data_IF_290237779605
#
_entry.id   IF_290237779605
#
_cell.length_a   1.000
_cell.length_b   1.000
_cell.length_c   1.000
_cell.angle_alpha   90.00
_cell.angle_beta   90.00
_cell.angle_gamma   90.00
#
_symmetry.space_group_name_H-M   'P 1'
#
loop_
_entity.id
_entity.type
_entity.pdbx_description
1 polymer ?
#
# COMPACT_ATOMS: atom_id res chain seq x y z
N UNK A 1 28.96 45.47 23.72
CA UNK A 1 28.05 45.24 22.62
C UNK A 1 27.08 44.13 21.87
N UNK A 2 26.39 43.57 23.24
CA UNK A 2 25.70 42.30 23.32
C UNK A 2 24.80 42.33 21.92
N UNK A 3 24.29 41.75 21.15
CA UNK A 3 23.48 41.31 20.43
C UNK A 3 22.33 40.97 20.43
N UNK A 4 21.02 41.68 21.16
CA UNK A 4 19.83 41.31 21.49
C UNK A 4 19.21 40.69 20.40
N UNK A 5 19.29 39.31 20.74
CA UNK A 5 18.54 38.26 19.86
C UNK A 5 17.06 38.25 20.03
N UNK A 6 16.49 39.17 19.03
CA UNK A 6 15.09 39.15 18.42
C UNK A 6 14.13 37.89 18.94
N UNK A 7 13.59 38.70 20.06
CA UNK A 7 12.35 37.44 20.57
C UNK A 7 11.50 37.03 19.70
N UNK A 8 11.33 37.49 18.67
CA UNK A 8 9.86 37.51 17.44
C UNK A 8 9.93 36.67 16.56
N UNK A 9 11.37 35.59 16.50
CA UNK A 9 11.14 33.91 15.38
C UNK A 9 10.06 33.57 16.44
N UNK A 10 8.71 33.81 15.67
CA UNK A 10 8.04 32.52 15.51
C UNK A 10 8.36 31.24 14.97
N UNK A 11 8.67 30.26 16.12
CA UNK A 11 8.76 28.82 15.59
C UNK A 11 7.42 28.28 15.12
N UNK A 12 7.61 28.38 13.69
CA UNK A 12 6.68 27.79 13.29
C UNK A 12 6.36 26.20 14.32
N UNK A 13 5.56 25.48 14.26
CA UNK A 13 5.32 24.08 15.17
C UNK A 13 5.63 23.25 14.08
N UNK A 14 7.24 22.33 14.06
CA UNK A 14 7.78 21.65 13.56
C UNK A 14 6.11 20.84 13.15
N UNK A 15 5.57 20.60 12.09
CA UNK A 15 3.95 20.15 12.18
C UNK A 15 3.97 18.79 13.07
N UNK A 16 3.47 18.78 13.71
CA UNK A 16 3.11 17.71 14.39
C UNK A 16 2.17 16.29 13.68
N UNK A 17 3.38 15.54 13.12
CA UNK A 17 2.52 14.54 11.86
C UNK A 17 2.47 13.55 13.00
N UNK A 18 1.50 12.57 12.74
CA UNK A 18 0.67 11.63 13.96
C UNK A 18 1.96 10.83 13.65
N UNK A 19 2.59 9.69 15.20
CA UNK A 19 3.07 9.42 14.78
C UNK A 19 3.82 7.86 14.51
N UNK A 20 2.59 7.43 13.81
CA UNK A 20 2.45 6.13 12.93
C UNK A 20 2.90 6.80 11.59
N UNK A 21 3.40 8.00 10.64
CA UNK A 21 3.67 8.91 9.73
C UNK A 21 5.42 9.10 9.96
N UNK A 22 5.56 9.26 10.68
CA UNK A 22 7.01 9.58 11.11
C UNK A 22 8.15 8.61 10.32
N UNK A 23 7.65 7.33 10.37
CA UNK A 23 8.77 5.99 9.71
C UNK A 23 7.62 5.32 9.07
N UNK A 24 7.26 4.87 8.18
CA UNK A 24 6.75 3.50 7.71
C UNK A 24 7.34 2.35 6.77
N UNK A 25 7.18 1.47 6.96
CA UNK A 25 7.00 0.48 6.39
C UNK A 25 6.26 0.81 4.59
N UNK A 26 7.04 0.26 3.47
CA UNK A 26 5.90 0.21 1.98
C UNK A 26 6.11 -1.23 1.58
N UNK A 27 5.10 -1.17 0.61
CA UNK A 27 4.94 -2.79 0.44
C UNK A 27 3.90 -2.17 -0.70
N UNK A 28 4.57 -2.81 -1.76
CA UNK A 28 3.92 -3.01 -3.21
C UNK A 28 4.22 -4.82 -4.15
N UNK A 29 3.46 -5.05 -5.31
CA UNK A 29 3.92 -6.07 -5.45
C UNK A 29 3.16 -5.74 -7.21
N UNK A 30 3.75 -6.40 -8.25
CA UNK A 30 3.40 -6.47 -9.80
C UNK A 30 3.22 -7.87 -9.66
N UNK A 31 2.19 -8.20 -10.42
CA UNK A 31 1.83 -9.55 -10.83
C UNK A 31 0.74 -9.79 -12.08
N UNK A 32 0.77 -11.69 -11.96
CA UNK A 32 0.21 -11.44 -13.41
C UNK A 32 -1.21 -11.61 -13.59
N UNK A 33 -1.60 -10.83 -13.33
CA UNK A 33 -3.10 -10.26 -12.85
C UNK A 33 -3.87 -9.68 -11.91
N UNK A 34 -5.40 -10.13 -11.89
CA UNK A 34 -5.71 -9.18 -10.54
C UNK A 34 -6.51 -10.35 -9.53
N UNK A 35 -6.67 -11.47 -10.38
CA UNK A 35 -7.21 -12.39 -9.02
C UNK A 35 -6.43 -12.43 -7.89
N UNK A 36 -6.29 -12.36 -7.11
CA UNK A 36 -5.58 -12.77 -5.65
C UNK A 36 -5.43 -14.18 -5.50
N UNK A 37 -6.65 -15.34 -6.23
CA UNK A 37 -6.34 -16.91 -5.40
C UNK A 37 -5.68 -17.38 -7.06
N UNK A 38 -5.58 -17.18 -7.86
CA UNK A 38 -5.33 -17.23 -8.96
C UNK A 38 -3.87 -16.91 -9.68
N UNK A 39 -3.64 -15.91 -9.84
CA UNK A 39 -2.55 -14.69 -9.92
C UNK A 39 -1.26 -15.01 -8.97
N UNK A 40 -0.27 -14.96 -10.04
CA UNK A 40 1.12 -14.85 -8.97
C UNK A 40 1.85 -13.62 -9.05
N UNK A 41 2.78 -13.92 -8.08
CA UNK A 41 3.84 -12.57 -7.68
C UNK A 41 4.77 -12.74 -9.47
N UNK A 42 5.04 -11.32 -9.99
CA UNK A 42 5.89 -11.31 -10.56
C UNK A 42 7.48 -10.61 -9.94
N UNK A 43 6.96 -8.99 -9.33
CA UNK A 43 8.17 -8.52 -8.52
C UNK A 43 7.54 -7.79 -6.66
N UNK A 44 8.07 -7.87 -6.35
CA UNK A 44 7.97 -7.30 -5.50
C UNK A 44 9.00 -6.08 -4.49
N UNK A 45 8.10 -5.30 -3.66
CA UNK A 45 9.11 -3.91 -2.84
C UNK A 45 8.80 -4.26 -1.49
N UNK A 46 9.93 -4.36 -0.75
CA UNK A 46 9.63 -3.93 0.52
C UNK A 46 10.37 -2.52 1.10
N UNK A 47 10.31 -1.67 1.32
CA UNK A 47 10.99 -0.29 1.70
C UNK A 47 11.01 -0.05 3.22
N UNK A 48 11.79 1.16 3.60
CA UNK A 48 10.99 1.72 4.84
C UNK A 48 11.55 3.55 4.54
N UNK A 49 10.72 4.03 4.60
CA UNK A 49 10.65 5.74 4.66
C UNK A 49 10.89 6.48 5.94
N UNK A 50 11.54 7.56 5.62
CA UNK A 50 11.57 8.37 7.23
C UNK A 50 10.43 9.60 7.05
N UNK A 51 10.23 10.26 8.46
CA UNK A 51 9.47 11.29 8.32
C UNK A 51 9.71 12.40 7.51
N UNK A 52 10.61 12.51 6.73
CA UNK A 52 10.61 13.26 5.10
C UNK A 52 10.31 12.69 4.02
N UNK A 53 9.94 11.20 4.02
CA UNK A 53 9.65 10.36 2.65
C UNK A 53 10.94 9.66 1.81
N UNK A 54 12.36 10.01 2.49
CA UNK A 54 13.03 9.56 1.91
C UNK A 54 13.36 7.98 2.36
N UNK A 55 14.28 7.49 1.23
CA UNK A 55 14.19 5.64 1.36
C UNK A 55 15.27 5.36 2.42
N UNK A 56 15.16 4.76 3.68
CA UNK A 56 15.81 4.68 4.18
C UNK A 56 16.71 3.23 4.59
N UNK A 57 15.58 2.03 3.91
CA UNK A 57 15.75 0.74 3.53
C UNK A 57 15.20 0.22 2.33
N UNK A 58 15.44 -0.50 1.69
CA UNK A 58 15.13 -1.47 0.70
C UNK A 58 15.60 -2.89 0.28
N UNK A 59 14.43 -3.55 -0.47
CA UNK A 59 14.92 -5.13 -0.52
C UNK A 59 13.65 -4.82 -2.06
N UNK A 60 14.18 -5.79 -2.89
CA UNK A 60 13.42 -5.37 -4.45
C UNK A 60 13.50 -7.35 -4.63
N UNK A 61 12.73 -7.84 -5.20
CA UNK A 61 12.87 -9.27 -6.07
C UNK A 61 11.90 -8.98 -7.49
N UNK A 62 12.29 -10.39 -7.99
CA UNK A 62 12.19 -10.63 -9.71
C UNK A 62 11.64 -12.01 -9.28
N UNK A 63 10.59 -12.65 -8.93
CA UNK A 63 10.51 -14.19 -9.71
C UNK A 63 10.39 -14.59 -11.14
N UNK A 64 10.42 -15.68 -10.64
CA UNK A 64 9.64 -16.51 -11.98
C UNK A 64 8.38 -16.78 -11.24
N UNK A 65 7.28 -16.63 -11.81
CA UNK A 65 6.46 -17.40 -11.52
C UNK A 65 5.96 -18.33 -12.16
N UNK A 66 6.51 -19.20 -12.84
CA UNK A 66 5.96 -20.39 -13.07
C UNK A 66 4.80 -20.55 -13.85
N UNK A 67 4.59 -19.40 -14.05
CA UNK A 67 3.39 -19.16 -15.72
C UNK A 67 3.53 -18.28 -16.45
N UNK A 68 2.89 -18.68 -17.63
CA UNK A 68 2.92 -17.65 -18.29
C UNK A 68 2.26 -15.87 -17.95
N UNK A 69 2.85 -14.87 -17.94
CA UNK A 69 2.71 -13.43 -17.88
C UNK A 69 1.96 -13.04 -19.10
N UNK A 70 0.42 -12.79 -18.71
CA UNK A 70 -0.22 -12.47 -19.84
C UNK A 70 0.35 -10.93 -20.42
N UNK A 71 -0.04 -10.88 -21.48
CA UNK A 71 0.18 -9.92 -22.50
C UNK A 71 -0.33 -8.30 -22.02
N UNK A 72 -1.45 -8.49 -21.18
CA UNK A 72 -1.95 -6.96 -20.90
C UNK A 72 -0.88 -6.56 -19.25
N UNK A 73 -0.65 -7.74 -18.41
CA UNK A 73 0.39 -7.40 -17.15
C UNK A 73 1.63 -6.65 -17.71
N UNK A 74 2.03 -7.71 -18.62
CA UNK A 74 3.65 -7.50 -19.24
C UNK A 74 3.67 -5.85 -19.80
N UNK A 75 2.78 -5.48 -20.33
CA UNK A 75 2.02 -3.98 -20.78
C UNK A 75 2.11 -3.05 -20.18
N UNK A 76 1.88 -3.61 -18.51
CA UNK A 76 1.79 -2.35 -17.53
C UNK A 76 3.30 -2.13 -16.25
N UNK A 77 3.76 -3.77 -16.12
CA UNK A 77 4.81 -3.43 -15.42
C UNK A 77 6.02 -3.76 -15.97
N UNK A 78 6.12 -4.03 -17.38
CA UNK A 78 7.08 -4.06 -18.47
C UNK A 78 8.00 -5.32 -17.95
N UNK A 79 7.50 -6.44 -17.31
CA UNK A 79 8.02 -7.45 -17.29
C UNK A 79 7.38 -8.58 -17.92
N UNK A 80 8.02 -9.18 -18.89
CA UNK A 80 7.73 -10.47 -20.24
C UNK A 80 7.90 -11.77 -19.62
N UNK A 81 6.98 -13.03 -19.56
CA UNK A 81 7.84 -14.18 -19.39
C UNK A 81 8.90 -14.55 -19.33
N UNK A 82 9.76 -14.30 -20.66
CA UNK A 82 11.15 -14.75 -20.91
C UNK A 82 12.15 -14.14 -19.75
N UNK A 83 11.79 -12.74 -19.48
CA UNK A 83 12.69 -11.98 -18.58
C UNK A 83 12.57 -12.59 -17.43
N UNK A 84 11.08 -12.91 -16.50
CA UNK A 84 11.17 -13.49 -15.12
C UNK A 84 11.67 -14.80 -15.42
N UNK A 85 11.60 -15.51 -16.74
CA UNK A 85 12.20 -16.86 -16.45
C UNK A 85 13.69 -16.84 -16.33
N UNK A 86 14.51 -15.99 -16.68
CA UNK A 86 15.90 -15.93 -17.16
C UNK A 86 16.54 -15.07 -16.35
N UNK A 87 15.94 -14.34 -15.35
CA UNK A 87 16.79 -13.37 -14.20
C UNK A 87 15.67 -13.86 -12.92
N UNK A 88 14.55 -14.02 -12.80
CA UNK A 88 13.57 -14.16 -11.63
C UNK A 88 14.17 -15.39 -10.79
N UNK A 89 14.32 -15.22 -9.81
CA UNK A 89 14.04 -16.32 -8.91
C UNK A 89 13.20 -17.06 -8.41
N UNK A 90 13.39 -18.77 -7.46
CA UNK A 90 12.45 -19.14 -7.72
C UNK A 90 11.18 -18.64 -6.70
N UNK A 91 9.95 -18.69 -7.13
CA UNK A 91 8.55 -17.88 -6.23
C UNK A 91 8.75 -18.20 -4.95
N UNK A 92 8.52 -19.19 -3.85
CA UNK A 92 8.94 -20.09 -3.31
C UNK A 92 9.96 -19.26 -2.24
N UNK A 93 11.14 -19.29 -2.98
CA UNK A 93 12.26 -18.24 -2.12
C UNK A 93 11.96 -16.70 -1.92
N UNK A 94 10.57 -16.35 -3.20
CA UNK A 94 10.93 -14.80 -3.01
C UNK A 94 9.56 -14.71 -2.27
N UNK A 95 8.50 -15.83 -2.07
CA UNK A 95 7.33 -15.32 -1.18
C UNK A 95 8.31 -15.46 0.05
N UNK A 96 8.66 -16.24 0.57
CA UNK A 96 9.33 -16.35 1.65
C UNK A 96 9.97 -15.57 2.69
N UNK A 97 10.77 -14.62 1.90
CA UNK A 97 11.66 -13.55 1.79
C UNK A 97 10.83 -12.30 1.81
N UNK A 98 9.85 -12.12 1.18
CA UNK A 98 8.65 -10.73 1.42
C UNK A 98 8.29 -11.22 2.79
N UNK A 99 7.52 -12.53 2.68
CA UNK A 99 6.71 -12.45 4.17
C UNK A 99 8.03 -12.59 5.62
N UNK A 100 9.08 -12.71 5.49
CA UNK A 100 10.01 -12.66 6.49
C UNK A 100 10.37 -11.01 6.50
N UNK A 101 10.58 -10.77 5.26
CA UNK A 101 10.87 -8.79 5.46
C UNK A 101 9.85 -8.24 6.07
N UNK A 102 8.25 -8.49 5.63
CA UNK A 102 6.87 -7.59 6.27
C UNK A 102 6.58 -8.11 7.68
N UNK A 103 7.32 -9.36 8.47
CA UNK A 103 7.11 -9.46 9.67
C UNK A 103 8.58 -8.67 10.26
N UNK A 104 9.52 -8.87 10.18
CA UNK A 104 10.30 -7.97 10.64
C UNK A 104 9.79 -6.57 10.46
N UNK A 105 9.39 -5.76 9.67
CA UNK A 105 8.96 -4.15 9.94
C UNK A 105 7.52 -4.32 11.15
N UNK A 106 6.50 -5.40 10.81
CA UNK A 106 5.77 -5.41 12.22
C UNK A 106 5.96 -5.92 13.54
N UNK A 107 7.24 -6.71 13.35
CA UNK A 107 7.92 -7.37 14.80
C UNK A 107 8.46 -6.20 15.29
N UNK A 108 9.47 -4.70 14.35
CA UNK A 108 9.92 -3.76 14.78
C UNK A 108 9.23 -2.56 15.62
N UNK A 109 7.57 -3.05 15.10
CA UNK A 109 6.38 -2.18 15.38
C UNK A 109 6.04 -0.96 14.54
N UNK A 110 7.08 -0.92 13.44
CA UNK A 110 6.76 -0.08 11.76
C UNK A 110 5.46 -0.67 11.21
N UNK A 111 4.63 0.35 11.09
CA UNK A 111 3.37 0.21 10.71
C UNK A 111 3.78 0.24 8.87
N UNK A 112 2.72 -0.96 7.66
CA UNK A 112 3.28 -0.82 6.56
C UNK A 112 2.37 -0.48 5.67
N UNK A 113 2.66 0.74 5.23
CA UNK A 113 1.98 1.22 3.98
C UNK A 113 1.67 0.28 2.56
N UNK A 114 0.51 0.12 2.38
CA UNK A 114 0.41 -0.42 0.52
C UNK A 114 -0.63 -0.10 -0.11
N UNK A 115 -0.65 0.70 -0.80
CA UNK A 115 -1.97 1.04 -1.79
C UNK A 115 -2.90 -0.15 -2.06
N UNK A 116 -4.39 0.14 -1.91
CA UNK A 116 -5.14 -0.91 -2.14
C UNK A 116 -4.96 -2.12 -1.21
N UNK A 117 -4.33 -2.32 -0.11
CA UNK A 117 -3.46 -3.05 0.67
C UNK A 117 -4.55 -4.53 0.91
N UNK A 118 -5.80 -4.43 0.57
CA UNK A 118 -6.57 -5.99 0.28
C UNK A 118 -6.28 -6.73 -0.77
N UNK A 119 -5.95 -5.78 -1.83
CA UNK A 119 -4.82 -6.81 -2.61
C UNK A 119 -3.85 -7.78 -2.50
N UNK A 120 -2.47 -7.06 -2.25
CA UNK A 120 -1.68 -7.22 -1.73
C UNK A 120 -1.25 -8.11 -0.97
N UNK A 121 -1.92 -7.87 0.51
CA UNK A 121 -1.92 -9.00 1.33
C UNK A 121 -2.72 -10.07 1.35
N UNK A 122 -4.03 -10.02 0.07
CA UNK A 122 -4.03 -11.52 -0.28
C UNK A 122 -3.71 -11.96 -1.03
N UNK A 123 -2.82 -11.90 -1.96
CA UNK A 123 -2.40 -12.49 -2.97
C UNK A 123 -1.40 -12.61 -2.62
N UNK A 124 -0.07 -12.18 -1.61
CA UNK A 124 0.96 -12.86 -0.95
C UNK A 124 0.52 -13.84 0.39
N UNK A 125 -0.87 -13.66 0.83
CA UNK A 125 -1.15 -15.02 1.59
C UNK A 125 -1.72 -16.19 0.54
N UNK A 126 -2.03 -15.99 -0.89
CA UNK A 126 -2.77 -17.33 -1.46
C UNK A 126 -1.26 -17.67 -1.89
N UNK A 127 -0.18 -16.69 -2.32
CA UNK A 127 1.23 -17.36 -2.71
C UNK A 127 1.61 -17.89 -1.08
N UNK A 128 1.66 -17.56 -0.77
CA UNK A 128 2.03 -18.22 1.15
C UNK A 128 1.65 -19.69 0.99
N UNK A 129 0.64 -19.57 0.85
CA UNK A 129 -0.09 -21.02 1.26
C UNK A 129 0.22 -21.90 -0.13
N UNK A 130 0.02 -21.46 -1.12
CA UNK A 130 0.60 -22.14 -2.27
C UNK A 130 2.14 -22.90 -2.47
N UNK A 131 2.49 -21.92 -1.99
CA UNK A 131 4.16 -22.46 -1.60
C UNK A 131 4.89 -22.71 -0.35
N UNK A 132 3.81 -23.23 0.85
CA UNK A 132 4.11 -23.57 2.10
C UNK A 132 4.87 -23.14 2.40
N UNK A 133 4.97 -21.61 2.40
CA UNK A 133 5.47 -20.47 3.53
C UNK A 133 4.53 -20.64 4.56
N UNK A 134 4.64 -20.09 5.70
CA UNK A 134 4.09 -19.81 6.51
C UNK A 134 3.61 -17.94 6.63
N UNK A 135 2.07 -18.01 7.05
CA UNK A 135 1.80 -16.71 6.04
C UNK A 135 1.87 -15.57 7.29
N UNK A 136 1.77 -14.19 6.84
CA UNK A 136 1.46 -13.51 7.80
C UNK A 136 0.14 -13.45 9.18
N UNK A 137 0.08 -14.02 9.70
CA UNK A 137 -1.15 -14.11 10.55
C UNK A 137 -1.46 -12.98 11.15
N UNK A 138 -2.57 -11.77 10.78
CA UNK A 138 -3.10 -10.78 11.60
C UNK A 138 -2.20 -9.52 10.91
N UNK A 139 -1.44 -9.52 9.71
CA UNK A 139 -0.77 -8.76 9.21
C UNK A 139 -1.12 -7.40 9.66
N UNK A 140 -0.51 -6.47 10.74
CA UNK A 140 -0.46 -5.48 10.94
C UNK A 140 0.93 -4.84 11.86
N UNK A 141 0.26 -3.63 12.31
CA UNK A 141 -0.17 -2.23 11.81
C UNK A 141 -0.41 -2.02 10.00
N UNK A 142 -1.36 -2.01 9.22
CA UNK A 142 -1.59 -1.41 8.04
C UNK A 142 -1.72 -0.51 8.08
N UNK A 143 -1.29 -0.18 6.79
CA UNK A 143 -1.54 1.53 6.19
C UNK A 143 -2.71 1.62 4.74
N UNK A 144 -3.61 2.13 4.51
CA UNK A 144 -3.80 2.11 2.77
C UNK A 144 -4.28 3.30 3.12
N UNK A 145 -3.56 4.05 1.88
CA UNK A 145 -3.99 5.75 1.49
C UNK A 145 -4.71 5.69 0.59
N UNK A 146 -5.31 4.45 -0.13
CA UNK A 146 -6.62 4.51 -1.22
C UNK A 146 -7.68 4.85 0.32
N UNK A 147 -7.78 3.55 1.32
CA UNK A 147 -8.88 3.45 2.18
C UNK A 147 -9.01 4.87 3.03
N UNK A 148 -8.01 5.45 3.36
CA UNK A 148 -7.66 6.95 3.93
C UNK A 148 -8.17 8.00 3.34
N UNK A 149 -7.42 8.06 2.23
CA UNK A 149 -7.79 9.27 1.33
C UNK A 149 -9.87 9.23 1.28
N UNK A 150 -10.25 8.00 1.20
CA UNK A 150 -11.59 7.95 0.59
C UNK A 150 -12.49 8.02 1.93
N UNK A 151 -12.11 7.87 3.36
CA UNK A 151 -12.29 8.29 4.61
C UNK A 151 -12.51 9.89 4.94
N UNK A 152 -11.10 10.23 4.54
CA UNK A 152 -11.31 11.71 4.88
C UNK A 152 -11.64 12.84 3.73
N UNK A 153 -11.63 12.55 2.61
CA UNK A 153 -12.27 13.42 1.50
C UNK A 153 -13.15 12.76 1.07
N UNK A 154 -14.01 12.35 1.14
CA UNK A 154 -15.01 11.35 1.26
C UNK A 154 -15.73 11.71 -0.31
N UNK A 155 -16.05 12.86 -0.40
CA UNK A 155 -16.84 13.71 -1.48
C UNK A 155 -15.76 14.45 -2.42
N UNK A 156 -14.97 13.99 -2.74
CA UNK A 156 -13.69 14.21 -3.61
C UNK A 156 -14.12 13.52 -5.09
N UNK A 157 -14.33 14.11 -6.06
CA UNK A 157 -14.72 13.99 -7.54
C UNK A 157 -13.54 13.29 -7.60
N UNK A 158 -13.69 12.42 -9.32
CA UNK A 158 -12.96 11.55 -10.03
C UNK A 158 -12.04 10.19 -9.43
N UNK A 159 -11.47 9.87 -10.04
CA UNK A 159 -10.35 8.26 -9.62
C UNK A 159 -9.47 8.99 -8.78
N UNK A 160 -9.86 7.59 -8.09
CA UNK A 160 -8.26 7.23 -7.02
C UNK A 160 -7.84 6.71 -7.35
N UNK A 161 -7.28 5.74 -8.01
CA UNK A 161 -5.33 5.78 -8.56
C UNK A 161 -4.78 6.36 -8.03
N UNK A 162 -3.62 5.72 -8.13
CA UNK A 162 -2.28 6.11 -7.19
C UNK A 162 -1.89 7.02 -7.34
N UNK A 163 -1.63 7.43 -9.27
CA UNK A 163 -1.44 8.61 -9.94
C UNK A 163 -2.45 9.40 -9.61
N UNK A 164 -3.28 9.46 -9.76
CA UNK A 164 -4.07 10.29 -9.30
C UNK A 164 -4.15 11.53 -8.22
N UNK A 165 -4.32 10.31 -7.16
CA UNK A 165 -3.80 10.48 -5.54
C UNK A 165 -2.64 11.14 -5.04
N UNK A 166 -1.49 10.46 -5.83
CA UNK A 166 0.04 11.38 -5.75
C UNK A 166 -0.12 12.70 -5.97
N UNK A 167 -1.06 13.24 -7.49
CA UNK A 167 -0.96 14.39 -7.93
C UNK A 167 -1.96 14.93 -6.85
N UNK A 168 -2.72 14.57 -6.60
CA UNK A 168 -3.76 15.58 -5.43
C UNK A 168 -2.83 15.85 -4.31
N UNK A 169 -2.14 15.27 -3.45
CA UNK A 169 -1.37 15.40 -2.34
C UNK A 169 0.21 15.93 -3.01
N UNK A 170 0.13 16.19 -4.19
CA UNK A 170 1.61 16.81 -4.60
C UNK A 170 2.66 15.63 -4.53
N UNK A 171 2.58 14.46 -4.59
CA UNK A 171 3.62 13.47 -4.26
C UNK A 171 4.00 13.18 -5.54
N UNK A 172 5.36 13.41 -6.43
CA UNK A 172 5.91 13.10 -7.44
C UNK A 172 5.92 11.05 -7.09
N UNK A 173 5.35 10.40 -8.37
CA UNK A 173 5.49 9.49 -8.78
C UNK A 173 6.18 9.28 -10.21
N UNK A 174 7.65 9.09 -9.82
CA UNK A 174 8.23 8.31 -11.03
C UNK A 174 8.68 6.78 -11.19
N UNK A 175 8.27 6.45 -12.61
CA UNK A 175 8.08 5.10 -12.69
C UNK A 175 6.86 4.39 -12.20
N UNK A 176 5.75 5.17 -12.90
CA UNK A 176 4.67 4.23 -12.61
C UNK A 176 4.47 2.83 -12.84
N UNK A 177 3.99 1.43 -11.99
CA UNK A 177 4.06 0.50 -12.48
C UNK A 177 5.09 -0.31 -12.64
N UNK A 178 6.28 0.19 -11.49
CA UNK A 178 7.29 -0.52 -11.31
C UNK A 178 6.84 -0.68 -9.45
N UNK A 179 7.32 -1.59 -8.58
CA UNK A 179 6.57 -1.96 -7.19
C UNK A 179 7.04 -1.02 -6.43
N UNK A 180 8.65 -1.02 -7.01
CA UNK A 180 9.36 0.12 -5.56
C UNK A 180 8.99 1.75 -5.91
N UNK A 181 7.92 2.26 -7.24
CA UNK A 181 8.09 3.06 -7.10
C UNK A 181 6.39 3.67 -6.41
N UNK A 182 5.81 2.63 -7.10
CA UNK A 182 4.06 2.86 -6.40
C UNK A 182 4.52 2.81 -4.91
N UNK A 183 5.04 1.82 -4.56
CA UNK A 183 5.37 1.65 -2.82
C UNK A 183 5.78 2.96 -2.05
N UNK A 184 6.68 3.45 -2.74
CA UNK A 184 7.28 4.83 -2.29
C UNK A 184 6.30 5.88 -2.39
N UNK A 185 5.96 5.84 -3.63
CA UNK A 185 4.78 6.59 -3.39
C UNK A 185 3.68 6.51 -2.51
N UNK A 186 2.96 5.55 -2.55
CA UNK A 186 2.11 4.95 -1.59
C UNK A 186 2.36 5.31 -0.12
N UNK A 187 3.59 5.53 0.20
CA UNK A 187 4.10 5.85 1.72
C UNK A 187 3.94 7.55 1.73
N UNK A 188 4.26 7.65 1.12
CA UNK A 188 4.41 9.39 1.20
C UNK A 188 3.13 10.31 0.84
N UNK A 189 2.03 9.75 0.30
CA UNK A 189 0.64 9.80 -0.06
C UNK A 189 0.44 9.48 1.28
N UNK A 190 0.76 8.78 1.75
CA UNK A 190 0.27 7.96 3.58
C UNK A 190 0.58 9.45 4.75
N UNK A 191 1.67 9.77 4.09
CA UNK A 191 2.48 10.78 4.86
C UNK A 191 1.83 12.58 4.72
N UNK A 192 1.57 12.40 3.58
CA UNK A 192 0.83 13.69 3.04
C UNK A 192 -0.39 13.60 3.74
N UNK A 193 -1.21 13.03 3.33
CA UNK A 193 -2.76 12.30 4.52
C UNK A 193 -2.51 12.70 5.95
N UNK A 194 -1.39 12.28 6.67
CA UNK A 194 -1.21 12.26 7.87
C UNK A 194 -1.22 14.27 7.92
N UNK A 195 -0.38 14.54 7.47
CA UNK A 195 -0.27 16.43 7.34
C UNK A 195 -1.44 17.09 7.30
N UNK A 196 -1.78 16.82 6.39
CA UNK A 196 -3.13 17.48 5.76
C UNK A 196 -4.48 17.23 6.78
N UNK A 197 -4.30 15.83 7.35
CA UNK A 197 -5.77 15.08 8.17
C UNK A 197 -5.57 15.17 9.14
N UNK A 198 -4.19 14.81 9.70
CA UNK A 198 -4.39 14.06 11.03
C UNK A 198 -4.67 14.11 12.28
N UNK A 199 -5.34 15.46 12.26
CA UNK A 199 -6.50 15.91 13.35
C UNK A 199 -7.65 15.08 13.41
N UNK A 200 -8.08 14.38 12.19
CA UNK A 200 -9.35 13.67 11.95
C UNK A 200 -9.06 12.25 12.12
N UNK A 201 -7.76 11.64 12.16
CA UNK A 201 -7.29 10.25 12.21
C UNK A 201 -6.84 10.10 13.22
N UNK A 202 -7.11 8.69 13.91
CA UNK A 202 -6.06 8.23 14.91
C UNK A 202 -4.23 8.17 14.92
N UNK A 203 -4.05 8.75 16.16
CA UNK A 203 -2.57 9.18 16.28
C UNK A 203 -1.56 7.80 16.18
N UNK A 204 -2.62 6.64 16.47
CA UNK A 204 -1.69 5.76 17.50
C UNK A 204 -2.12 4.41 16.04
N UNK A 205 -0.82 3.95 15.03
CA UNK A 205 -0.90 2.81 14.30
C UNK A 205 -2.03 1.66 14.51
N UNK A 206 -2.04 1.11 15.18
CA UNK A 206 -3.12 0.15 16.08
C UNK A 206 -4.39 0.51 15.60
N UNK A 207 -4.79 1.66 15.98
CA UNK A 207 -6.31 2.59 16.20
C UNK A 207 -5.97 2.93 14.87
N UNK A 208 -5.29 3.50 14.08
CA UNK A 208 -6.04 3.79 12.62
C UNK A 208 -6.07 2.30 11.86
N UNK A 209 -5.20 1.74 12.10
CA UNK A 209 -5.66 0.23 11.69
C UNK A 209 -6.61 -0.42 11.71
N UNK A 210 -7.57 -0.57 12.66
CA UNK A 210 -8.73 -1.04 13.32
C UNK A 210 -9.77 0.14 12.45
N UNK A 211 -9.90 1.35 12.58
CA UNK A 211 -10.74 2.56 11.62
C UNK A 211 -10.94 2.28 10.51
N UNK A 212 -9.96 1.49 9.78
CA UNK A 212 -9.86 1.23 8.38
C UNK A 212 -10.65 0.22 8.11
N UNK A 213 -10.37 -1.45 9.37
CA UNK A 213 -11.62 -1.84 8.91
C UNK A 213 -13.18 -1.90 8.69
N UNK A 214 -13.19 -0.87 9.35
CA UNK A 214 -14.60 -0.46 9.57
C UNK A 214 -15.22 0.70 8.18
N UNK A 215 -13.76 1.37 7.61
CA UNK A 215 -13.56 2.33 6.51
C UNK A 215 -13.87 1.40 5.28
N UNK A 216 -13.37 0.68 5.07
CA UNK A 216 -13.20 -0.34 3.72
C UNK A 216 -14.62 -1.03 4.05
N UNK A 217 -15.02 -1.84 4.75
CA UNK A 217 -16.57 -2.23 4.72
C UNK A 217 -16.91 -1.47 4.43
N UNK A 218 -17.72 0.36 5.02
CA UNK A 218 -18.70 1.08 4.54
C UNK A 218 -18.58 1.33 3.05
N UNK A 219 -16.93 1.43 2.87
CA UNK A 219 -16.70 1.71 1.25
C UNK A 219 -17.43 0.97 0.36
N UNK A 220 -16.96 -0.30 0.49
CA UNK A 220 -17.72 -1.94 -0.05
C UNK A 220 -19.37 -1.77 -0.19
N UNK A 221 -19.95 -1.47 0.89
CA UNK A 221 -21.24 -1.75 0.84
C UNK A 221 -21.68 -0.32 -0.21
N UNK A 222 -21.05 0.97 0.05
CA UNK A 222 -21.27 2.18 -0.56
C UNK A 222 -20.78 1.54 -1.71
N UNK A 223 -20.00 0.84 -2.42
CA UNK A 223 -19.70 0.67 -3.96
C UNK A 223 -20.64 -0.79 -4.45
N UNK A 224 -20.92 -1.40 -3.50
CA UNK A 224 -22.22 -2.37 -4.07
C UNK A 224 -23.08 -1.63 -4.33
N UNK A 225 -23.86 -0.95 -3.63
CA UNK A 225 -25.16 0.03 -4.07
C UNK A 225 -25.25 1.15 -5.21
N UNK A 226 -23.73 1.70 -5.14
CA UNK A 226 -23.51 1.82 -6.59
C UNK A 226 -23.39 1.04 -7.66
N UNK A 227 -22.81 0.20 -7.80
CA UNK A 227 -22.98 -1.33 -8.86
C UNK A 227 -24.10 -1.31 -9.17
N UNK A 228 -25.13 -1.77 -8.54
CA UNK A 228 -26.50 -2.56 -8.28
C UNK A 228 -27.05 -0.77 -9.27
N UNK A 229 -27.13 0.04 -8.56
CA UNK A 229 -27.90 0.99 -9.51
C UNK A 229 -27.45 0.89 -10.54
N UNK A 230 -26.25 1.33 -10.97
CA UNK A 230 -25.88 1.52 -12.54
C UNK A 230 -26.06 0.35 -13.44
N UNK A 231 -26.55 -1.09 -12.71
CA UNK A 231 -26.61 -2.35 -13.60
C UNK A 231 -25.08 -3.22 -13.66
N UNK A 232 -24.03 -3.01 -12.91
CA UNK A 232 -22.91 -3.66 -12.90
C UNK A 232 -22.67 -5.04 -12.02
N UNK A 233 -23.98 -5.04 -11.44
CA UNK A 233 -23.92 -5.68 -10.44
C UNK A 233 -25.51 -6.57 -9.84
N UNK A 234 -25.42 -7.55 -9.72
CA UNK A 234 -26.57 -8.29 -9.49
C UNK A 234 -27.20 -8.10 -8.12
N UNK A 235 -28.50 -7.56 -7.93
CA UNK A 235 -29.49 -7.19 -6.76
C UNK A 235 -28.71 -7.99 -5.31
N UNK A 236 -28.37 -9.27 -5.69
CA UNK A 236 -28.17 -9.58 -4.50
C UNK A 236 -26.63 -9.87 -4.18
N UNK A 237 -25.90 -9.19 -5.24
CA UNK A 237 -24.41 -9.44 -4.91
C UNK A 237 -23.42 -8.32 -4.22
N UNK A 238 -22.11 -8.83 -3.71
CA UNK A 238 -21.71 -7.96 -2.64
C UNK A 238 -20.09 -7.42 -3.20
N UNK A 239 -19.65 -5.96 -2.93
CA UNK A 239 -18.53 -6.11 -2.85
C UNK A 239 -17.75 -6.73 -1.93
N UNK A 240 -16.79 -7.50 -1.76
CA UNK A 240 -16.06 -7.71 -0.25
C UNK A 240 -15.30 -6.53 0.01
N UNK A 241 -15.64 -6.72 1.72
CA UNK A 241 -15.19 -5.31 2.20
C UNK A 241 -14.28 -5.41 2.98
N UNK A 242 -13.94 -6.91 3.27
CA UNK A 242 -12.75 -7.59 4.20
C UNK A 242 -11.58 -6.72 3.43
N UNK A 243 -11.03 -6.87 4.77
CA UNK A 243 -9.36 -5.60 4.94
C UNK A 243 -8.54 -5.79 6.16
N UNK A 244 -7.41 -6.34 6.03
CA UNK A 244 -6.35 -5.95 4.87
C UNK A 244 -5.91 -7.66 4.40
N UNK A 245 -6.63 -8.29 4.45
CA UNK A 245 -6.53 -9.76 4.07
C UNK A 245 -8.09 -10.33 3.43
N UNK A 246 -8.62 -10.77 2.23
CA UNK A 246 -10.00 -11.15 2.46
C UNK A 246 -9.11 -12.43 1.42
#
# INVERSE_FOLDING_TARGET
MEAMRDPSAVTLPLFDRAPWAQRVGVFDLETTGVDVTQDRIVTAHVGVLDEFGDVVQRADWLADPGVEIPEGAAAIHGISTEHARAHGRAADEVVAEVVAALRALFDAGLPVVAYNASYDFSLLAHEAARHGVDPLREPGPVIDPLVLDKAVDRYRRGKRTLDVVSAHYGVVLDGAHEASADAIAAGRVAQAIAERFGHRLPTEAAELHDAQIGWARSQAESLTEYFIRIGRLDPDATVDGTWPVR
#
